data_IF_704988925795
#
_entry.id   IF_704988925795
#
_cell.length_a   1.000
_cell.length_b   1.000
_cell.length_c   1.000
_cell.angle_alpha   90.00
_cell.angle_beta   90.00
_cell.angle_gamma   90.00
#
_symmetry.space_group_name_H-M   'P 1'
#
loop_
_entity.id
_entity.type
_entity.pdbx_description
1 polymer ?
#
# COMPACT_ATOMS: atom_id res chain seq x y z
N UNK A 1 4.46 15.14 -31.46
CA UNK A 1 4.77 16.97 -31.54
C UNK A 1 5.25 17.59 -30.20
N UNK A 2 6.09 18.14 -31.13
CA UNK A 2 7.11 18.61 -29.55
C UNK A 2 6.42 19.72 -28.96
N UNK A 3 7.15 19.85 -28.10
CA UNK A 3 7.08 20.80 -26.46
C UNK A 3 6.78 22.55 -27.35
N UNK A 4 6.03 22.80 -27.45
CA UNK A 4 5.25 24.36 -27.54
C UNK A 4 5.34 25.12 -26.55
N UNK A 5 6.92 25.90 -27.35
CA UNK A 5 7.12 27.45 -25.82
C UNK A 5 6.17 27.84 -25.80
N UNK A 6 5.16 28.42 -24.73
CA UNK A 6 4.16 29.09 -24.26
C UNK A 6 4.50 30.48 -23.86
N UNK A 7 5.86 30.24 -23.04
CA UNK A 7 6.22 31.94 -22.33
C UNK A 7 7.09 31.07 -20.85
N UNK A 8 7.42 32.19 -20.07
CA UNK A 8 8.40 32.24 -18.79
C UNK A 8 7.78 32.92 -18.07
N UNK A 9 8.19 33.03 -16.76
CA UNK A 9 8.32 33.25 -15.56
C UNK A 9 9.53 33.37 -14.68
N UNK A 10 9.87 34.78 -14.68
CA UNK A 10 11.09 34.63 -13.47
C UNK A 10 10.50 35.06 -12.17
N UNK A 11 11.00 34.20 -11.67
CA UNK A 11 10.75 34.53 -10.13
C UNK A 11 12.36 34.60 -9.29
N UNK A 12 12.47 35.52 -8.39
CA UNK A 12 13.29 35.95 -7.39
C UNK A 12 12.95 35.04 -5.90
N UNK A 13 13.67 33.53 -5.49
CA UNK A 13 13.47 32.93 -4.38
C UNK A 13 13.64 33.92 -3.31
N UNK A 14 13.95 34.87 -3.19
CA UNK A 14 14.15 35.60 -2.18
C UNK A 14 12.58 37.07 -2.18
N UNK A 15 12.08 37.04 -3.05
CA UNK A 15 11.21 38.15 -2.82
C UNK A 15 9.95 36.85 -2.59
N UNK A 16 10.26 35.65 -2.89
CA UNK A 16 8.95 34.43 -1.87
C UNK A 16 9.82 33.94 -0.66
N UNK A 17 10.53 34.76 -0.16
CA UNK A 17 10.90 34.43 0.96
C UNK A 17 10.22 34.55 1.91
N UNK A 18 9.81 33.66 2.73
CA UNK A 18 8.80 33.56 3.74
C UNK A 18 9.60 33.72 5.30
N UNK A 19 10.42 34.99 5.57
CA UNK A 19 11.36 35.32 6.15
C UNK A 19 11.09 36.77 7.04
N UNK A 20 10.32 36.54 8.13
CA UNK A 20 9.94 37.12 8.61
C UNK A 20 9.10 36.45 10.16
N UNK A 21 8.94 37.42 11.28
CA UNK A 21 8.57 37.46 12.44
C UNK A 21 7.81 36.24 12.49
N UNK A 22 6.71 36.18 11.65
CA UNK A 22 5.28 35.10 11.14
C UNK A 22 5.39 34.88 10.02
N UNK A 23 6.51 34.38 9.33
CA UNK A 23 6.10 33.82 7.84
C UNK A 23 4.51 32.92 7.35
N UNK A 24 4.13 33.33 6.01
CA UNK A 24 3.03 32.66 5.39
C UNK A 24 3.61 31.21 5.56
N UNK A 25 2.86 30.05 5.28
CA UNK A 25 3.74 28.63 5.35
C UNK A 25 3.31 28.18 4.15
N UNK A 26 3.07 29.17 2.89
CA UNK A 26 3.22 28.86 1.83
C UNK A 26 2.79 30.67 1.22
N UNK A 27 2.83 30.55 0.05
CA UNK A 27 3.02 32.04 -1.18
C UNK A 27 2.12 31.51 -2.21
N UNK A 28 1.32 32.36 -2.83
CA UNK A 28 0.31 32.13 -3.45
C UNK A 28 0.09 33.22 -4.17
N UNK A 29 0.06 33.49 -5.25
CA UNK A 29 -0.30 34.26 -6.56
C UNK A 29 -0.36 33.74 -8.34
N UNK A 30 -1.09 34.54 -8.99
CA UNK A 30 -1.00 34.10 -10.15
C UNK A 30 -0.42 35.38 -10.82
N UNK A 31 0.31 34.33 -11.86
CA UNK A 31 1.53 35.04 -12.70
C UNK A 31 1.28 35.34 -14.33
N UNK A 32 1.15 36.61 -14.65
CA UNK A 32 1.36 36.16 -16.60
C UNK A 32 2.14 35.97 -17.14
N UNK A 33 1.95 35.01 -17.95
CA UNK A 33 3.17 34.46 -18.65
C UNK A 33 4.17 35.23 -19.89
N UNK A 34 5.34 35.67 -19.83
CA UNK A 34 5.71 36.73 -20.52
C UNK A 34 6.07 35.73 -21.84
N UNK A 35 5.90 36.57 -23.25
CA UNK A 35 6.91 35.77 -24.34
C UNK A 35 8.58 35.76 -24.34
N UNK A 36 8.74 34.56 -24.41
CA UNK A 36 10.30 34.69 -24.58
C UNK A 36 11.07 34.78 -25.28
N UNK A 37 10.37 35.60 -26.18
CA UNK A 37 11.67 36.72 -27.29
C UNK A 37 10.96 38.05 -27.30
N UNK A 38 11.13 39.29 -27.37
CA UNK A 38 11.29 40.22 -27.61
C UNK A 38 9.84 40.89 -28.70
N UNK A 39 9.98 39.95 -29.76
CA UNK A 39 8.82 40.10 -31.09
C UNK A 39 7.97 38.87 -30.91
N UNK A 40 6.73 38.64 -30.44
CA UNK A 40 5.53 38.28 -30.73
C UNK A 40 4.51 39.38 -31.47
N UNK A 41 4.16 39.68 -32.70
CA UNK A 41 3.39 40.66 -33.11
C UNK A 41 1.92 40.46 -33.22
N UNK A 42 1.57 38.99 -32.31
CA UNK A 42 0.15 38.74 -32.37
C UNK A 42 -0.47 38.20 -31.38
N UNK A 43 -0.98 39.00 -30.47
CA UNK A 43 -1.16 39.43 -29.31
C UNK A 43 -3.02 37.98 -29.47
N UNK A 44 -1.92 36.69 -29.12
CA UNK A 44 -2.82 35.63 -29.46
C UNK A 44 -3.67 34.99 -28.23
N UNK A 45 -3.54 35.77 -27.04
CA UNK A 45 -4.34 35.49 -25.86
C UNK A 45 -3.63 36.27 -24.65
N UNK A 46 -4.05 35.73 -23.55
CA UNK A 46 -3.32 35.62 -21.66
C UNK A 46 -3.52 34.65 -21.48
N UNK A 47 -2.64 33.78 -20.75
CA UNK A 47 -2.40 33.18 -19.82
C UNK A 47 -1.45 33.03 -18.32
N UNK A 48 -2.47 32.91 -17.20
CA UNK A 48 -2.14 32.88 -16.35
C UNK A 48 -2.00 31.39 -15.15
N UNK A 49 -0.81 31.60 -14.71
CA UNK A 49 -0.27 30.54 -13.69
C UNK A 49 -0.44 30.68 -12.33
N UNK A 50 -1.13 29.56 -11.67
CA UNK A 50 -1.13 29.76 -10.05
C UNK A 50 0.01 29.42 -9.77
N UNK A 51 0.81 29.92 -9.01
CA UNK A 51 2.49 29.12 -8.49
C UNK A 51 1.66 29.35 -6.91
N UNK A 52 2.30 28.28 -6.24
CA UNK A 52 2.02 28.07 -5.22
C UNK A 52 3.50 27.57 -4.94
N UNK A 53 4.35 28.18 -3.36
CA UNK A 53 5.10 28.19 -2.84
C UNK A 53 5.06 27.61 -1.62
N UNK A 54 5.59 26.48 -1.35
CA UNK A 54 5.83 25.92 0.52
C UNK A 54 7.62 25.89 0.68
N UNK A 55 7.51 26.26 2.15
CA UNK A 55 8.93 26.42 2.46
C UNK A 55 8.73 25.28 4.29
N UNK A 56 9.49 24.23 3.78
CA UNK A 56 9.50 23.40 5.04
C UNK A 56 10.71 23.02 5.54
N UNK A 57 10.38 22.74 6.69
CA UNK A 57 11.80 22.66 7.64
C UNK A 57 12.01 21.61 8.22
N UNK A 58 13.22 20.80 7.80
CA UNK A 58 13.68 19.58 8.68
C UNK A 58 14.84 19.79 9.66
N UNK A 59 14.40 19.94 10.99
CA UNK A 59 15.53 20.16 12.46
C UNK A 59 16.51 19.43 12.55
N UNK A 60 17.27 19.53 12.96
CA UNK A 60 18.25 18.32 13.19
C UNK A 60 17.99 17.62 14.23
N UNK A 61 18.64 16.10 13.90
CA UNK A 61 18.32 15.12 14.15
C UNK A 61 18.16 14.75 16.10
N UNK A 62 18.89 15.90 16.44
CA UNK A 62 19.01 16.66 17.93
C UNK A 62 17.36 16.35 18.48
N UNK A 63 17.12 17.10 17.75
CA UNK A 63 15.70 17.79 17.83
C UNK A 63 14.28 16.45 18.03
N UNK A 64 14.46 15.52 17.34
CA UNK A 64 13.56 14.66 17.15
C UNK A 64 14.25 13.51 17.98
N UNK A 65 15.26 13.79 18.64
CA UNK A 65 15.36 12.41 19.98
C UNK A 65 14.24 12.30 21.33
N UNK A 66 13.95 13.22 21.78
CA UNK A 66 12.66 12.50 22.69
C UNK A 66 11.30 11.70 21.92
N UNK A 67 11.03 12.31 20.60
CA UNK A 67 10.00 11.76 20.44
C UNK A 67 10.69 10.52 19.55
N UNK A 68 11.94 10.37 19.32
CA UNK A 68 12.12 8.59 19.08
C UNK A 68 12.71 8.24 20.10
N UNK A 69 12.69 8.17 20.81
CA UNK A 69 13.12 7.59 22.52
C UNK A 69 11.56 7.15 23.09
N UNK A 70 10.28 7.98 23.09
CA UNK A 70 8.98 7.83 23.04
C UNK A 70 8.62 6.54 21.98
N UNK A 71 8.82 7.17 21.14
CA UNK A 71 8.28 5.66 20.50
C UNK A 71 9.17 4.25 20.34
N UNK A 72 10.27 4.59 20.34
CA UNK A 72 11.03 3.73 20.86
C UNK A 72 10.49 2.55 21.61
N UNK A 73 10.71 3.34 23.29
CA UNK A 73 10.09 2.71 24.12
C UNK A 73 9.06 2.11 24.51
N UNK A 74 7.90 2.15 23.43
CA UNK A 74 6.94 1.47 22.94
C UNK A 74 6.89 0.52 22.79
N UNK A 75 8.18 -0.30 22.52
CA UNK A 75 8.19 -1.98 22.25
C UNK A 75 7.90 -2.66 23.53
N UNK A 76 9.14 -1.70 24.76
CA UNK A 76 9.11 -2.49 25.91
C UNK A 76 8.03 -2.07 27.21
N UNK A 77 7.54 -1.42 26.69
CA UNK A 77 6.35 -0.80 28.10
C UNK A 77 5.34 -1.92 28.06
N UNK A 78 4.85 -2.32 28.99
CA UNK A 78 4.31 -3.53 29.68
C UNK A 78 3.00 -3.73 28.95
N UNK A 79 2.02 -2.35 29.52
CA UNK A 79 0.93 -1.70 28.70
C UNK A 79 0.72 -1.29 27.00
N UNK A 80 0.76 -2.25 26.51
CA UNK A 80 0.79 -1.48 24.79
C UNK A 80 -0.32 -0.79 24.54
N UNK A 81 -1.81 -0.72 24.77
CA UNK A 81 -2.49 0.05 24.48
C UNK A 81 -2.51 1.61 24.98
N UNK A 82 -1.74 1.68 25.71
CA UNK A 82 -1.49 3.03 26.38
C UNK A 82 -0.24 4.19 25.90
N UNK A 83 0.89 3.24 24.81
CA UNK A 83 1.81 3.76 24.23
C UNK A 83 1.40 4.74 22.90
N UNK A 84 2.26 5.52 22.67
CA UNK A 84 2.52 6.40 21.67
C UNK A 84 2.21 5.89 20.23
N UNK A 85 2.52 4.91 20.30
CA UNK A 85 2.22 3.85 18.84
C UNK A 85 0.74 3.63 18.55
N UNK A 86 -0.19 3.41 19.92
CA UNK A 86 -1.72 3.52 19.46
C UNK A 86 -2.28 4.25 19.75
N UNK A 87 -2.17 5.51 20.21
CA UNK A 87 -2.39 6.86 20.60
C UNK A 87 -2.09 7.38 19.25
N UNK A 88 -0.96 7.36 18.81
CA UNK A 88 -0.93 7.38 17.23
C UNK A 88 -1.51 7.06 15.98
N UNK A 89 -2.10 5.96 16.24
CA UNK A 89 -3.09 5.43 15.45
C UNK A 89 -4.48 5.60 15.30
N UNK A 90 -4.32 6.25 16.78
CA UNK A 90 -6.11 6.74 16.91
C UNK A 90 -6.17 7.91 16.82
N UNK A 91 -5.35 8.89 16.75
CA UNK A 91 -5.69 10.64 16.44
C UNK A 91 -4.67 10.78 15.28
N UNK A 92 -4.29 9.64 14.08
CA UNK A 92 -3.57 10.07 12.92
C UNK A 92 -5.46 9.83 11.72
N UNK A 93 -5.33 10.81 10.95
CA UNK A 93 -6.15 10.55 9.80
C UNK A 93 -6.23 9.75 9.01
N UNK A 94 -4.49 9.77 8.60
CA UNK A 94 -3.67 8.89 7.80
C UNK A 94 -3.43 7.96 8.20
N UNK A 95 -4.03 6.87 8.72
CA UNK A 95 -3.43 5.62 9.46
C UNK A 95 -2.15 4.57 8.54
N UNK A 96 -2.34 4.97 7.28
CA UNK A 96 -1.55 4.08 5.95
C UNK A 96 -0.03 4.63 6.06
N UNK A 97 -0.23 6.18 6.20
CA UNK A 97 1.03 7.01 5.81
C UNK A 97 1.87 7.16 6.91
N UNK A 98 0.74 7.22 8.23
CA UNK A 98 1.72 6.68 9.60
C UNK A 98 2.09 5.46 9.73
N UNK A 99 1.61 4.63 9.48
CA UNK A 99 2.12 3.07 9.36
C UNK A 99 3.61 2.82 8.44
N UNK A 100 3.65 3.69 7.06
CA UNK A 100 4.85 3.57 6.34
C UNK A 100 5.60 4.45 7.29
N UNK A 101 5.47 5.55 7.83
CA UNK A 101 6.31 6.34 8.97
C UNK A 101 7.41 5.44 9.88
N UNK A 102 6.13 4.73 10.59
CA UNK A 102 6.65 3.81 11.20
C UNK A 102 7.37 2.29 10.99
N UNK A 103 7.28 2.19 10.10
CA UNK A 103 8.00 0.71 9.13
C UNK A 103 9.45 1.60 8.94
N UNK A 104 9.36 2.41 8.36
CA UNK A 104 10.43 3.17 7.67
C UNK A 104 11.36 3.61 8.92
N UNK A 105 11.26 4.00 9.73
CA UNK A 105 11.48 4.42 11.40
C UNK A 105 12.41 3.15 12.14
N UNK A 106 11.40 2.19 12.19
CA UNK A 106 11.97 1.04 12.71
C UNK A 106 12.90 0.21 12.04
N UNK A 107 12.83 0.36 10.29
CA UNK A 107 13.23 -0.27 9.77
C UNK A 107 14.90 0.52 9.66
N UNK A 108 15.30 1.73 9.53
CA UNK A 108 16.56 2.81 9.92
C UNK A 108 16.99 2.46 11.35
N UNK A 109 16.01 2.43 12.55
CA UNK A 109 16.90 1.74 13.48
C UNK A 109 17.31 0.11 13.74
N UNK A 110 17.03 -0.40 12.81
CA UNK A 110 17.35 -1.97 12.84
C UNK A 110 16.64 -2.81 14.24
N UNK A 111 15.62 -2.13 14.37
CA UNK A 111 14.50 -2.95 15.64
C UNK A 111 13.07 -2.84 14.85
N UNK A 112 13.12 -3.30 13.78
CA UNK A 112 12.02 -3.67 12.94
C UNK A 112 10.96 -4.70 13.85
N UNK A 113 12.11 -6.33 13.61
CA UNK A 113 11.69 -7.51 14.18
C UNK A 113 11.00 -7.64 15.68
N UNK A 114 12.07 -6.77 16.58
CA UNK A 114 11.63 -6.07 17.64
C UNK A 114 10.10 -5.73 17.82
N UNK A 115 9.55 -4.60 17.18
CA UNK A 115 8.26 -4.32 17.28
C UNK A 115 7.19 -5.05 16.53
N UNK A 116 7.43 -5.82 15.47
CA UNK A 116 6.79 -6.36 14.85
C UNK A 116 6.53 -7.91 15.60
N UNK A 117 7.19 -8.57 16.63
CA UNK A 117 7.20 -9.03 17.81
C UNK A 117 6.31 -8.56 18.70
N UNK A 118 6.36 -7.54 19.43
CA UNK A 118 5.46 -7.05 20.24
C UNK A 118 3.68 -6.70 19.53
N UNK A 119 4.20 -6.10 18.04
CA UNK A 119 2.89 -5.93 17.76
C UNK A 119 1.96 -7.23 17.48
N UNK A 120 2.44 -8.47 16.67
CA UNK A 120 1.76 -9.46 16.74
C UNK A 120 1.16 -10.39 17.83
N UNK A 121 2.07 -10.39 18.73
CA UNK A 121 1.85 -10.82 20.54
C UNK A 121 0.61 -9.94 20.76
N UNK A 122 0.71 -8.86 21.07
CA UNK A 122 -0.54 -7.88 20.93
C UNK A 122 -2.13 -8.25 20.41
N UNK A 123 -1.57 -8.24 19.04
CA UNK A 123 -2.72 -8.41 18.16
C UNK A 123 -3.20 -10.06 18.53
N UNK A 124 -2.77 -11.02 18.90
CA UNK A 124 -3.02 -12.68 18.77
C UNK A 124 -3.45 -12.59 19.78
N UNK A 125 -2.83 -12.13 21.03
CA UNK A 125 -3.14 -12.20 22.19
C UNK A 125 -4.75 -11.82 22.78
N UNK A 126 -4.96 -10.44 21.93
CA UNK A 126 -6.33 -9.87 22.11
C UNK A 126 -7.34 -10.61 21.23
N UNK A 127 -7.18 -11.55 20.55
CA UNK A 127 -8.23 -12.63 19.71
C UNK A 127 -8.86 -13.31 20.15
N UNK A 128 -10.38 -13.30 20.20
CA UNK A 128 -10.81 -14.72 20.55
C UNK A 128 -10.66 -15.59 19.24
N UNK A 129 -11.61 -15.31 18.98
CA UNK A 129 -11.49 -15.88 16.92
C UNK A 129 -10.42 -16.14 16.33
N UNK A 130 -9.82 -16.64 15.92
CA UNK A 130 -8.83 -17.35 14.88
C UNK A 130 -9.10 -16.84 13.89
N UNK A 131 -10.34 -16.32 13.20
CA UNK A 131 -10.80 -16.11 12.08
C UNK A 131 -10.83 -14.43 11.71
N UNK A 132 -10.88 -14.37 13.37
CA UNK A 132 -10.77 -12.64 12.82
C UNK A 132 -9.28 -11.90 13.12
N UNK A 133 -8.00 -12.84 12.96
CA UNK A 133 -6.67 -12.44 13.27
C UNK A 133 -6.12 -11.30 12.29
N UNK A 134 -5.76 -10.32 12.67
CA UNK A 134 -5.10 -8.83 11.40
C UNK A 134 -6.25 -9.08 10.90
N UNK A 135 -7.83 -8.83 11.14
CA UNK A 135 -8.61 -8.26 10.39
C UNK A 135 -9.41 -6.47 10.92
N UNK A 136 -8.83 -6.69 12.11
CA UNK A 136 -9.31 -5.39 12.65
C UNK A 136 -8.08 -4.12 12.20
N UNK A 137 -8.28 -2.74 12.59
CA UNK A 137 -8.04 -1.64 11.98
C UNK A 137 -7.01 -0.99 13.62
N UNK A 138 -6.06 -2.09 13.89
CA UNK A 138 -4.69 -1.79 14.74
C UNK A 138 -4.02 -1.43 14.28
N UNK A 139 -2.87 -0.54 15.03
CA UNK A 139 -1.80 -0.64 14.76
C UNK A 139 -1.13 -1.48 14.09
N UNK A 140 -0.94 -2.50 14.48
CA UNK A 140 -0.91 -4.05 14.34
C UNK A 140 -0.99 -3.93 12.97
N UNK A 141 -1.89 -4.24 12.39
CA UNK A 141 -2.31 -4.32 10.89
C UNK A 141 -1.89 -3.74 9.85
N UNK A 142 -1.95 -2.27 10.54
CA UNK A 142 -1.17 -1.36 9.33
C UNK A 142 -0.19 -0.79 9.41
N UNK A 143 1.06 -1.26 10.60
CA UNK A 143 2.21 -1.66 10.62
C UNK A 143 2.59 -2.45 9.68
N UNK A 144 2.06 -3.60 9.74
CA UNK A 144 2.55 -4.94 9.24
C UNK A 144 1.97 -4.80 7.40
N UNK A 145 0.79 -4.41 7.37
CA UNK A 145 0.79 -4.00 6.02
C UNK A 145 1.36 -3.42 5.54
N UNK A 146 2.18 -1.93 5.48
CA UNK A 146 2.86 -1.20 4.56
C UNK A 146 4.77 -1.69 4.99
N UNK A 147 4.72 -2.68 5.89
CA UNK A 147 5.70 -3.91 6.07
C UNK A 147 5.82 -4.34 5.12
N UNK A 148 5.13 -5.16 4.96
CA UNK A 148 4.48 -6.50 3.93
C UNK A 148 4.86 -5.55 2.03
N UNK A 149 4.25 -4.49 2.07
CA UNK A 149 4.62 -4.12 0.59
C UNK A 149 5.55 -2.83 0.56
N UNK A 150 6.59 -2.80 1.77
CA UNK A 150 7.92 -1.83 1.41
C UNK A 150 9.07 -2.90 1.22
N UNK A 151 8.91 -3.94 1.97
CA UNK A 151 10.05 -5.09 1.85
C UNK A 151 9.60 -6.14 0.21
N UNK A 152 8.17 -6.38 0.45
CA UNK A 152 7.50 -7.24 -0.55
C UNK A 152 7.61 -6.65 -2.20
N UNK A 153 7.96 -5.39 -2.27
CA UNK A 153 7.74 -4.74 -3.42
C UNK A 153 8.61 -5.53 -4.39
N UNK A 154 9.96 -5.96 -4.42
CA UNK A 154 10.56 -6.41 -5.84
C UNK A 154 10.03 -7.83 -5.56
N UNK A 155 9.67 -8.45 -4.64
CA UNK A 155 9.01 -9.89 -4.42
C UNK A 155 7.64 -10.00 -5.65
N UNK A 156 6.61 -9.16 -5.35
CA UNK A 156 5.16 -8.78 -5.95
C UNK A 156 6.15 -8.22 -7.48
N UNK A 157 7.21 -7.54 -7.74
CA UNK A 157 7.49 -7.52 -9.16
C UNK A 157 7.48 -8.27 -10.02
N UNK A 158 8.34 -8.79 -9.21
CA UNK A 158 8.99 -10.58 -10.02
C UNK A 158 7.65 -11.50 -10.17
N UNK A 159 6.28 -11.55 -8.90
CA UNK A 159 5.97 -12.64 -8.85
C UNK A 159 4.29 -12.17 -9.86
N UNK A 160 3.58 -11.00 -9.83
CA UNK A 160 2.41 -10.43 -10.56
C UNK A 160 2.84 -9.59 -11.46
N UNK A 161 3.81 -8.59 -11.62
CA UNK A 161 3.89 -7.92 -12.77
C UNK A 161 3.79 -8.38 -13.86
N UNK A 162 4.65 -9.80 -14.48
CA UNK A 162 4.11 -10.15 -15.57
C UNK A 162 2.55 -10.20 -16.25
N UNK A 163 2.00 -10.84 -15.14
CA UNK A 163 0.71 -10.84 -15.59
C UNK A 163 -0.33 -9.91 -15.60
N UNK A 164 -0.14 -8.82 -14.49
CA UNK A 164 -1.19 -8.01 -14.48
C UNK A 164 -0.35 -6.58 -15.85
N UNK A 165 0.59 -6.98 -16.49
CA UNK A 165 0.91 -6.20 -17.38
C UNK A 165 0.00 -6.88 -18.85
N UNK A 166 -0.17 -7.90 -18.62
CA UNK A 166 -0.89 -8.78 -19.83
C UNK A 166 -1.85 -8.24 -19.84
N UNK A 167 -2.66 -8.45 -18.46
CA UNK A 167 -4.56 -7.79 -18.13
C UNK A 167 -4.51 -6.61 -18.51
N UNK A 168 -3.60 -5.59 -18.61
CA UNK A 168 -3.63 -3.99 -18.97
C UNK A 168 -3.23 -4.01 -20.35
N UNK A 169 -2.73 -4.82 -21.42
CA UNK A 169 -2.48 -4.81 -22.54
C UNK A 169 -3.73 -5.32 -23.56
N UNK A 170 -4.14 -7.08 -22.69
CA UNK A 170 -5.35 -7.32 -23.76
C UNK A 170 -6.90 -7.27 -23.21
N UNK A 171 -6.42 -6.77 -22.43
CA UNK A 171 -8.03 -5.71 -21.53
C UNK A 171 -9.18 -6.90 -21.72
N UNK A 172 -9.05 -8.33 -21.87
CA UNK A 172 -10.30 -9.10 -21.87
C UNK A 172 -11.28 -8.56 -20.64
N UNK A 173 -12.53 -9.06 -21.03
CA UNK A 173 -13.36 -9.02 -20.23
C UNK A 173 -13.41 -10.45 -19.39
N UNK A 174 -13.63 -10.60 -18.27
CA UNK A 174 -13.80 -11.48 -17.81
C UNK A 174 -15.31 -11.31 -16.49
N UNK A 175 -15.98 -10.49 -17.17
CA UNK A 175 -17.59 -10.49 -16.28
C UNK A 175 -17.98 -12.05 -17.04
N UNK A 176 -18.43 -12.35 -15.34
CA UNK A 176 -19.28 -13.69 -15.10
C UNK A 176 -21.05 -13.15 -14.68
N UNK A 177 -21.38 -12.10 -14.10
CA UNK A 177 -22.49 -11.59 -13.92
C UNK A 177 -23.57 -11.33 -14.79
N UNK A 178 -24.47 -12.27 -14.82
CA UNK A 178 -25.66 -11.95 -16.48
C UNK A 178 -26.16 -10.20 -16.43
N UNK A 179 -26.49 -10.15 -14.97
CA UNK A 179 -26.79 -8.67 -15.37
C UNK A 179 -26.27 -7.25 -15.58
N UNK A 180 -24.74 -7.71 -15.78
CA UNK A 180 -23.82 -6.86 -16.10
C UNK A 180 -23.29 -7.21 -17.46
N UNK A 181 -23.18 -8.23 -18.29
CA UNK A 181 -22.82 -8.55 -19.88
C UNK A 181 -23.30 -7.08 -20.46
N UNK A 182 -22.38 -7.03 -21.56
CA UNK A 182 -22.64 -6.44 -22.17
C UNK A 182 -23.17 -7.18 -23.25
N UNK A 183 -24.41 -6.17 -24.40
CA UNK A 183 -25.11 -6.90 -25.63
C UNK A 183 -23.97 -7.76 -26.63
N UNK A 184 -23.73 -9.19 -26.62
CA UNK A 184 -22.96 -9.66 -27.48
C UNK A 184 -22.04 -10.04 -26.50
N UNK A 185 -21.59 -10.17 -25.91
CA UNK A 185 -20.52 -10.72 -24.56
C UNK A 185 -20.69 -12.58 -24.15
N UNK A 186 -20.06 -12.69 -24.57
CA UNK A 186 -19.99 -14.51 -24.52
C UNK A 186 -19.71 -14.94 -22.66
N UNK A 187 -20.29 -14.75 -21.78
CA UNK A 187 -19.95 -15.51 -20.43
C UNK A 187 -19.05 -16.98 -20.38
N UNK A 188 -19.27 -17.81 -21.03
CA UNK A 188 -17.91 -18.59 -21.17
C UNK A 188 -17.04 -18.86 -21.47
N UNK A 189 -17.12 -17.89 -22.65
CA UNK A 189 -15.32 -16.90 -22.99
C UNK A 189 -14.68 -16.34 -21.50
N UNK A 190 -15.60 -15.12 -21.29
CA UNK A 190 -15.27 -14.76 -19.94
C UNK A 190 -14.92 -15.45 -18.87
N UNK A 191 -15.73 -16.48 -18.43
CA UNK A 191 -15.39 -17.69 -17.85
C UNK A 191 -13.85 -18.33 -17.99
N UNK A 192 -13.89 -18.62 -19.22
CA UNK A 192 -12.57 -18.85 -19.60
C UNK A 192 -11.55 -18.36 -19.19
N UNK A 193 -11.17 -16.98 -19.37
CA UNK A 193 -10.34 -15.65 -19.83
C UNK A 193 -10.01 -15.91 -17.91
N UNK A 194 -11.28 -15.56 -17.24
CA UNK A 194 -11.18 -15.45 -15.98
C UNK A 194 -10.05 -16.51 -15.10
N UNK A 195 -10.34 -17.91 -15.33
CA UNK A 195 -9.89 -19.20 -14.78
C UNK A 195 -8.00 -18.83 -15.54
N UNK A 196 -8.25 -18.48 -16.97
CA UNK A 196 -6.48 -18.45 -17.00
C UNK A 196 -5.98 -17.64 -17.03
N UNK A 197 -6.38 -16.14 -16.48
CA UNK A 197 -5.73 -15.22 -15.37
C UNK A 197 -5.34 -15.73 -13.70
N UNK A 198 -6.63 -16.23 -13.22
CA UNK A 198 -6.61 -17.25 -12.14
C UNK A 198 -5.52 -18.32 -11.84
N UNK A 199 -5.16 -19.01 -12.95
CA UNK A 199 -4.74 -20.04 -12.79
C UNK A 199 -3.00 -19.59 -13.24
N UNK A 200 -3.03 -18.58 -13.82
CA UNK A 200 -1.23 -18.06 -14.21
C UNK A 200 -0.92 -17.36 -13.22
N UNK A 201 -2.00 -16.84 -12.44
CA UNK A 201 -1.29 -15.58 -11.35
C UNK A 201 -0.91 -16.67 -9.73
N UNK A 202 -2.03 -18.16 -9.74
CA UNK A 202 -1.35 -18.77 -8.81
C UNK A 202 -0.59 -19.66 -8.61
N UNK A 203 -0.15 -19.94 -10.42
CA UNK A 203 1.10 -20.63 -10.62
C UNK A 203 2.47 -19.82 -10.13
N UNK A 204 2.49 -18.28 -10.47
CA UNK A 204 3.49 -17.83 -10.22
C UNK A 204 3.47 -17.18 -8.71
N UNK A 205 2.21 -16.96 -7.90
CA UNK A 205 2.36 -17.32 -6.79
C UNK A 205 2.97 -18.57 -5.82
N UNK A 206 2.61 -19.69 -6.29
CA UNK A 206 3.07 -20.88 -5.39
C UNK A 206 4.60 -21.20 -6.07
N UNK A 207 4.98 -21.06 -7.25
CA UNK A 207 6.48 -21.18 -7.73
C UNK A 207 7.28 -20.44 -6.96
N UNK A 208 6.74 -18.88 -6.72
CA UNK A 208 7.87 -17.72 -6.25
C UNK A 208 7.98 -18.31 -4.54
N UNK A 209 7.79 -19.46 -3.88
CA UNK A 209 8.03 -19.32 -2.43
C UNK A 209 9.32 -18.93 -1.97
N UNK A 210 9.97 -19.54 -2.83
CA UNK A 210 11.37 -19.13 -2.29
C UNK A 210 11.87 -18.39 -2.71
N UNK A 211 11.73 -17.37 -3.44
CA UNK A 211 11.69 -16.06 -3.72
C UNK A 211 11.15 -15.02 -2.52
N UNK A 212 10.73 -15.11 -1.47
CA UNK A 212 9.77 -14.78 -0.43
C UNK A 212 10.77 -14.14 0.55
N UNK A 213 11.09 -12.66 0.53
CA UNK A 213 12.06 -11.90 1.55
C UNK A 213 12.71 -13.05 2.66
N UNK A 214 13.51 -12.92 2.95
CA UNK A 214 13.83 -13.67 4.67
C UNK A 214 13.31 -12.75 5.92
N UNK A 215 13.22 -11.75 5.72
CA UNK A 215 12.79 -10.94 7.42
C UNK A 215 10.67 -11.23 7.14
N UNK A 216 10.44 -11.40 6.06
CA UNK A 216 9.04 -11.41 6.06
C UNK A 216 8.58 -12.90 6.13
N UNK A 217 9.60 -13.78 5.67
CA UNK A 217 9.66 -15.01 6.26
C UNK A 217 9.72 -15.54 8.13
N UNK A 218 10.54 -14.73 8.66
CA UNK A 218 10.67 -14.66 10.00
C UNK A 218 9.14 -13.78 10.10
N UNK A 219 8.47 -13.40 9.79
CA UNK A 219 7.23 -12.52 10.58
C UNK A 219 6.22 -13.43 10.33
N UNK A 220 6.12 -14.00 8.90
CA UNK A 220 4.86 -15.58 9.04
C UNK A 220 5.31 -16.49 10.24
N UNK A 221 6.73 -16.98 10.08
CA UNK A 221 6.71 -18.02 10.97
C UNK A 221 6.48 -17.74 12.70
N UNK A 222 6.86 -15.94 12.93
CA UNK A 222 6.75 -15.15 14.48
C UNK A 222 4.91 -15.80 13.93
N UNK A 223 4.14 -15.39 13.56
CA UNK A 223 2.55 -15.20 13.70
C UNK A 223 1.90 -16.86 13.49
N UNK A 224 3.04 -17.58 12.94
CA UNK A 224 2.04 -18.84 12.86
C UNK A 224 2.56 -19.83 14.41
N UNK A 225 3.50 -19.38 15.06
CA UNK A 225 4.15 -19.88 16.30
C UNK A 225 3.06 -19.01 17.44
N UNK A 226 2.85 -17.76 17.53
CA UNK A 226 2.00 -17.15 18.42
C UNK A 226 0.36 -17.59 18.13
N UNK A 227 0.28 -17.79 16.90
CA UNK A 227 -1.41 -18.54 16.50
C UNK A 227 -1.92 -19.69 17.16
N UNK A 228 -0.51 -20.49 17.02
CA UNK A 228 -0.55 -22.39 17.34
C UNK A 228 -0.78 -21.82 18.93
N UNK A 229 0.39 -21.24 19.56
CA UNK A 229 -0.12 -21.05 20.95
C UNK A 229 -1.03 -20.70 21.85
N UNK A 230 -1.94 -19.34 20.85
CA UNK A 230 -2.79 -19.14 21.25
C UNK A 230 -4.24 -20.01 20.73
N UNK A 231 -4.42 -20.79 20.06
CA UNK A 231 -5.26 -21.61 19.67
C UNK A 231 -5.23 -22.96 19.60
N UNK A 232 -4.68 -23.64 20.84
CA UNK A 232 -3.97 -25.30 20.48
C UNK A 232 -5.14 -26.16 20.54
N UNK A 233 -6.58 -25.74 20.65
CA UNK A 233 -7.85 -26.49 20.47
C UNK A 233 -7.75 -26.59 18.35
N UNK A 234 -7.20 -25.54 17.83
CA UNK A 234 -7.13 -25.57 16.29
C UNK A 234 -5.85 -25.95 15.81
N UNK A 235 -5.32 -26.17 15.90
CA UNK A 235 -3.56 -26.18 15.88
C UNK A 235 -3.65 -26.56 14.03
N UNK A 236 -4.64 -27.83 13.66
CA UNK A 236 -4.59 -27.75 12.36
C UNK A 236 -4.91 -27.46 11.50
N UNK A 237 -5.54 -26.26 12.22
CA UNK A 237 -6.59 -25.45 11.00
C UNK A 237 -5.82 -24.34 11.13
N UNK A 238 -5.29 -23.47 12.28
CA UNK A 238 -4.53 -21.95 12.69
C UNK A 238 -3.19 -22.00 11.55
N UNK A 239 -2.66 -23.24 11.86
CA UNK A 239 -1.20 -23.43 11.84
C UNK A 239 -1.01 -22.98 9.69
N UNK A 240 -1.72 -22.93 8.73
CA UNK A 240 -1.81 -23.00 7.80
C UNK A 240 -2.60 -21.76 7.74
N UNK A 241 -3.84 -21.75 7.92
CA UNK A 241 -4.98 -20.30 7.93
C UNK A 241 -4.50 -19.21 8.50
N UNK A 242 -4.01 -18.94 9.16
CA UNK A 242 -3.04 -17.86 9.55
C UNK A 242 -2.27 -17.44 8.84
N UNK A 243 -1.28 -18.15 8.40
CA UNK A 243 -1.05 -17.60 7.22
C UNK A 243 -1.04 -17.35 5.59
N UNK A 244 -1.63 -18.36 5.45
CA UNK A 244 -2.50 -18.24 4.17
C UNK A 244 -3.24 -16.91 3.94
N UNK A 245 -4.50 -16.92 4.99
CA UNK A 245 -5.62 -16.31 5.04
C UNK A 245 -4.63 -14.64 5.27
N UNK A 246 -3.77 -14.43 5.95
CA UNK A 246 -2.84 -13.49 6.17
C UNK A 246 -2.41 -12.78 4.98
N UNK A 247 -1.56 -13.45 4.40
CA UNK A 247 -0.50 -13.01 2.98
C UNK A 247 -1.53 -12.98 1.78
N UNK A 248 -2.73 -13.83 1.62
CA UNK A 248 -3.45 -13.29 0.13
C UNK A 248 -4.12 -11.99 0.81
N UNK A 249 -4.65 -12.11 2.01
CA UNK A 249 -5.56 -11.22 2.51
C UNK A 249 -5.31 -9.85 2.52
N UNK A 250 -3.70 -9.46 2.79
CA UNK A 250 -2.80 -8.24 3.13
C UNK A 250 -2.02 -7.98 2.52
N UNK A 251 -1.32 -9.04 0.91
CA UNK A 251 -0.56 -8.56 0.30
C UNK A 251 -1.09 -9.10 -1.29
N UNK A 252 -1.07 -10.20 -1.40
CA UNK A 252 -1.37 -10.61 -2.88
C UNK A 252 -2.29 -9.53 -3.96
N UNK A 253 -3.74 -10.11 -2.58
CA UNK A 253 -5.05 -9.72 -3.42
C UNK A 253 -5.37 -7.97 -3.42
N UNK A 254 -4.74 -7.49 -2.57
CA UNK A 254 -4.87 -6.30 -2.58
C UNK A 254 -4.15 -5.61 -3.68
N UNK A 255 -2.89 -6.44 -3.58
CA UNK A 255 -1.59 -5.95 -4.75
C UNK A 255 -2.42 -6.31 -6.30
N UNK A 256 -2.73 -7.31 -6.61
CA UNK A 256 -3.98 -7.54 -7.25
C UNK A 256 -5.12 -6.50 -7.74
N UNK A 257 -5.85 -6.41 -7.01
CA UNK A 257 -7.03 -5.08 -6.78
C UNK A 257 -6.39 -4.04 -7.61
N UNK A 258 -5.62 -3.57 -6.26
CA UNK A 258 -4.79 -2.29 -6.34
C UNK A 258 -3.42 -1.68 -6.81
N UNK A 259 -2.87 -2.35 -8.55
CA UNK A 259 -1.59 -2.40 -8.84
C UNK A 259 -1.05 -0.98 -8.79
N UNK A 260 -1.50 -0.11 -8.92
CA UNK A 260 -0.99 1.57 -8.43
C UNK A 260 -0.58 1.43 -7.36
N UNK A 261 -1.35 1.25 -6.22
CA UNK A 261 -1.44 1.40 -4.57
C UNK A 261 0.41 0.64 -4.42
N UNK A 262 0.48 -1.13 -5.12
CA UNK A 262 1.50 -1.46 -4.95
C UNK A 262 2.85 -1.25 -5.64
N UNK A 263 2.75 -0.21 -6.69
CA UNK A 263 3.93 0.17 -6.91
C UNK A 263 3.64 -0.81 -8.57
N UNK A 264 2.77 -1.32 -8.94
CA UNK A 264 2.83 -2.77 -10.14
C UNK A 264 2.67 -1.67 -11.73
N UNK A 265 1.97 -0.98 -11.40
CA UNK A 265 1.71 -0.11 -12.44
C UNK A 265 1.95 1.18 -12.26
N UNK A 266 1.96 2.62 -13.22
CA UNK A 266 1.92 4.05 -12.54
C UNK A 266 0.51 4.53 -13.04
N UNK A 267 -0.25 3.88 -13.91
CA UNK A 267 -1.41 4.42 -14.57
C UNK A 267 -2.35 3.18 -13.61
N UNK A 268 -4.05 4.41 -13.52
CA UNK A 268 -4.77 3.71 -12.90
C UNK A 268 -5.58 2.43 -14.10
N UNK A 269 -6.10 1.75 -13.47
CA UNK A 269 -6.82 0.49 -14.70
C UNK A 269 -7.91 1.28 -15.18
N UNK A 270 -8.51 0.99 -16.35
CA UNK A 270 -9.81 1.55 -16.92
C UNK A 270 -11.00 0.17 -16.38
N UNK A 271 -12.16 0.98 -16.81
CA UNK A 271 -13.39 0.29 -16.14
C UNK A 271 -13.30 -1.18 -16.14
N UNK A 272 -12.79 -1.78 -17.62
CA UNK A 272 -13.26 -3.59 -17.56
C UNK A 272 -11.60 -3.85 -17.08
N UNK A 273 -10.54 -3.41 -16.97
CA UNK A 273 -9.57 -3.73 -16.66
C UNK A 273 -9.77 -3.85 -14.71
N UNK A 274 -10.22 -3.05 -14.73
CA UNK A 274 -10.32 -2.65 -13.22
C UNK A 274 -11.83 -3.62 -12.51
N UNK A 275 -12.78 -4.19 -13.44
CA UNK A 275 -13.72 -5.23 -12.93
C UNK A 275 -12.76 -6.70 -13.41
N UNK A 276 -12.24 -6.68 -14.25
CA UNK A 276 -11.35 -8.05 -14.08
C UNK A 276 -10.72 -8.27 -13.15
N UNK A 277 -9.56 -7.69 -12.71
CA UNK A 277 -8.61 -7.42 -11.26
C UNK A 277 -9.09 -7.68 -10.06
N UNK A 278 -10.91 -7.20 -10.08
CA UNK A 278 -11.69 -7.05 -9.13
C UNK A 278 -12.11 -8.97 -8.75
N UNK A 279 -12.65 -9.60 -10.24
CA UNK A 279 -12.81 -10.93 -10.48
C UNK A 279 -11.48 -11.61 -10.13
N UNK A 280 -10.38 -11.64 -10.30
CA UNK A 280 -9.62 -12.08 -9.94
C UNK A 280 -8.94 -12.53 -8.88
N UNK A 281 -9.03 -10.83 -7.88
CA UNK A 281 -8.29 -10.94 -7.04
C UNK A 281 -9.18 -11.78 -5.71
N UNK A 282 -10.87 -11.43 -6.21
CA UNK A 282 -11.64 -11.97 -5.01
C UNK A 282 -12.00 -13.44 -5.30
N UNK A 283 -11.33 -13.87 -6.77
CA UNK A 283 -11.23 -15.70 -6.59
C UNK A 283 -9.51 -16.15 -6.14
N UNK A 284 -8.66 -15.59 -6.15
CA UNK A 284 -7.47 -15.85 -5.57
C UNK A 284 -7.53 -15.14 -4.12
N UNK A 285 -8.41 -14.44 -4.05
CA UNK A 285 -8.45 -14.48 -2.02
C UNK A 285 -9.46 -15.47 -1.64
N UNK A 286 -10.61 -15.95 -2.07
CA UNK A 286 -11.17 -17.11 -1.63
C UNK A 286 -10.37 -18.46 -1.64
N UNK A 287 -9.81 -19.12 -2.85
CA UNK A 287 -9.01 -19.83 -2.49
C UNK A 287 -7.97 -19.71 -1.61
N UNK A 288 -7.01 -18.50 -1.19
CA UNK A 288 -6.21 -18.67 -0.08
C UNK A 288 -7.32 -18.94 1.30
N UNK A 289 -8.63 -18.04 1.17
CA UNK A 289 -9.05 -18.69 2.48
C UNK A 289 -10.10 -20.25 2.50
N UNK A 290 -9.64 -20.60 1.74
CA UNK A 290 -10.35 -22.26 1.62
C UNK A 290 -9.78 -22.89 2.34
N UNK A 291 -8.66 -22.67 2.84
CA UNK A 291 -7.75 -23.79 3.78
C UNK A 291 -8.36 -23.59 5.34
N UNK A 292 -9.39 -22.71 5.57
CA UNK A 292 -10.34 -22.20 6.67
C UNK A 292 -11.94 -22.73 6.64
N UNK A 293 -12.17 -23.52 5.26
CA UNK A 293 -13.35 -23.74 4.77
C UNK A 293 -13.30 -25.54 4.45
N UNK A 294 -12.42 -26.13 4.30
CA UNK A 294 -11.80 -27.15 3.80
C UNK A 294 -12.38 -28.39 5.20
N UNK A 295 -12.33 -27.98 6.33
CA UNK A 295 -12.25 -28.35 7.58
C UNK A 295 -13.89 -28.45 7.98
N UNK A 296 -14.28 -27.86 7.33
CA UNK A 296 -16.14 -27.75 8.19
C UNK A 296 -16.79 -28.43 7.32
#
# INVERSE_FOLDING_TARGET
>A
MGDVFLGQIHLSLSSLSLTGPHPPRSYQAWYSLRPGSEYSPLKIGSMRLLLIYHEDYILTSTTYQPLLNLLVNSITEPDFQDTSLCILNEVSKDRSAMGLCIVNLFLQLNKFEELAHRLITVEVTSTSDPNTLFRGNSVASKVIDEFMKVVGQTYLHRTLQPCIDEIFEVKRSCEIDQSKLSEGENIDLNMTNLLFFVEKLMSAITSSARSCPSVMKRIFHLLRTLSVKQFPEFEDEVRFTSISGFIFLRFFAPAILNPKLFGLRPENPNQTVSRTLLLISKTIQNLGNVGARVNK
#
